data_IF_979774718253
#
_entry.id   IF_979774718253
#
_cell.length_a   1.000
_cell.length_b   1.000
_cell.length_c   1.000
_cell.angle_alpha   90.00
_cell.angle_beta   90.00
_cell.angle_gamma   90.00
#
_symmetry.space_group_name_H-M   'P 1'
#
loop_
_entity.id
_entity.type
_entity.pdbx_description
1 polymer ?
#
# COMPACT_ATOMS: atom_id res chain seq x y z
N UNK A 1 -17.69 5.01 3.63
CA UNK A 1 -16.24 4.66 4.04
C UNK A 1 -14.80 3.13 3.41
N UNK A 2 -14.18 2.97 3.42
CA UNK A 2 -13.44 2.29 2.69
C UNK A 2 -13.30 1.09 3.51
N UNK A 3 -13.09 -0.03 2.86
CA UNK A 3 -13.12 -1.31 3.44
C UNK A 3 -12.03 -2.40 3.39
N UNK A 4 -10.75 -3.05 3.54
CA UNK A 4 -10.18 -4.25 3.56
C UNK A 4 -11.06 -5.52 3.41
N UNK A 5 -11.30 -5.71 2.51
CA UNK A 5 -12.13 -6.79 2.18
C UNK A 5 -10.87 -8.11 2.10
N UNK A 6 -9.46 -8.33 1.53
CA UNK A 6 -9.02 -9.12 1.83
C UNK A 6 -7.55 -8.64 1.99
N UNK A 7 -6.50 -9.38 3.00
CA UNK A 7 -5.38 -9.17 3.59
C UNK A 7 -4.67 -10.54 3.26
N UNK A 8 -3.20 -10.77 2.93
CA UNK A 8 -2.58 -11.44 3.12
C UNK A 8 -1.23 -11.41 2.98
N UNK A 9 -0.03 -12.03 2.84
CA UNK A 9 1.63 -11.61 2.91
C UNK A 9 1.88 -11.09 1.61
N UNK A 10 1.09 -11.21 0.51
CA UNK A 10 1.25 -10.94 -1.02
C UNK A 10 0.28 -10.19 -1.66
N UNK A 11 -0.59 -9.98 -1.23
CA UNK A 11 -1.79 -9.34 -1.28
C UNK A 11 -3.26 -8.71 -0.59
N UNK A 12 -3.09 -7.10 -0.93
CA UNK A 12 -4.44 -6.11 -0.09
C UNK A 12 -5.80 -6.46 -1.20
N UNK A 13 -6.87 -6.04 -0.89
CA UNK A 13 -8.10 -6.02 -1.71
C UNK A 13 -8.75 -4.55 -0.94
N UNK A 14 -8.83 -3.34 -1.08
CA UNK A 14 -9.37 -2.40 -0.53
C UNK A 14 -10.66 -1.84 -1.52
N UNK A 15 -11.60 -1.82 -0.73
CA UNK A 15 -12.53 -0.95 -1.85
C UNK A 15 -12.90 0.10 -1.04
N UNK A 16 -13.35 0.93 -1.85
CA UNK A 16 -13.79 2.50 -1.60
C UNK A 16 -15.11 2.90 -2.59
N UNK A 17 -15.57 3.78 -1.86
CA UNK A 17 -17.12 3.81 -2.94
C UNK A 17 -17.09 3.70 -4.38
N UNK A 18 -16.10 4.24 -4.71
CA UNK A 18 -16.08 5.29 -6.41
C UNK A 18 -14.77 3.51 -7.11
N UNK A 19 -13.64 3.53 -6.45
CA UNK A 19 -13.00 1.85 -6.85
C UNK A 19 -12.52 1.45 -5.83
N UNK A 20 -11.98 -0.12 -6.77
CA UNK A 20 -11.30 -0.68 -5.57
C UNK A 20 -9.56 -0.11 -5.95
N UNK A 21 -8.75 -0.64 -4.52
CA UNK A 21 -7.04 -0.86 -4.63
C UNK A 21 -6.74 -2.39 -4.45
N UNK A 22 -5.94 -2.51 -5.06
CA UNK A 22 -5.17 -4.08 -5.50
C UNK A 22 -3.64 -3.56 -5.20
N UNK A 23 -3.19 -4.38 -4.18
CA UNK A 23 -1.87 -4.22 -3.72
C UNK A 23 -1.17 -5.37 -3.99
N UNK A 24 -0.13 -5.74 -4.34
CA UNK A 24 0.69 -6.94 -4.97
C UNK A 24 2.37 -6.67 -4.19
N UNK A 25 2.58 -7.31 -3.85
CA UNK A 25 3.92 -7.71 -2.99
C UNK A 25 4.63 -9.08 -3.18
N UNK A 26 5.92 -9.03 -3.91
CA UNK A 26 6.45 -10.10 -4.20
C UNK A 26 7.98 -10.03 -3.34
N UNK A 27 8.35 -11.12 -2.70
CA UNK A 27 9.44 -11.09 -2.18
C UNK A 27 10.37 -12.26 -2.84
N UNK A 28 11.92 -11.97 -2.79
CA UNK A 28 12.54 -12.52 -3.00
C UNK A 28 13.82 -13.37 -1.84
N UNK A 29 13.47 -14.63 -1.41
CA UNK A 29 13.73 -14.70 -0.25
C UNK A 29 13.45 -13.52 1.12
N UNK A 30 14.09 -13.33 1.92
CA UNK A 30 13.31 -12.47 2.76
C UNK A 30 13.40 -10.67 3.08
N UNK A 31 13.26 -10.27 1.86
CA UNK A 31 12.80 -9.07 1.73
C UNK A 31 12.21 -8.66 0.22
N UNK A 32 11.46 -7.87 0.16
CA UNK A 32 10.47 -7.20 -1.02
C UNK A 32 11.52 -6.78 -2.17
N UNK A 33 10.68 -7.49 -3.49
CA UNK A 33 11.51 -7.08 -4.54
C UNK A 33 10.69 -6.32 -5.31
N UNK A 34 9.34 -6.14 -5.25
CA UNK A 34 8.58 -5.04 -5.94
C UNK A 34 6.90 -5.31 -5.14
N UNK A 35 6.55 -3.70 -5.24
CA UNK A 35 5.33 -3.48 -4.88
C UNK A 35 4.88 -2.89 -6.03
N UNK A 36 3.30 -3.25 -5.58
CA UNK A 36 2.53 -2.95 -7.21
C UNK A 36 1.37 -2.61 -6.89
N UNK A 37 0.50 -1.77 -7.34
CA UNK A 37 -0.99 -0.46 -7.08
C UNK A 37 -1.57 -0.36 -8.31
N UNK A 38 -2.97 -1.21 -8.28
CA UNK A 38 -3.93 -0.62 -9.45
C UNK A 38 -4.98 -0.17 -8.67
N UNK A 39 -5.58 0.61 -9.41
CA UNK A 39 -6.28 1.13 -9.20
C UNK A 39 -7.78 0.84 -10.28
N UNK A 40 -8.88 -0.06 -10.03
CA UNK A 40 -9.59 -0.61 -10.71
C UNK A 40 -11.25 -0.39 -10.31
N UNK A 41 -11.52 0.06 -11.65
CA UNK A 41 -13.37 0.00 -10.93
C UNK A 41 -13.60 -0.61 -9.82
N UNK A 42 -15.11 -0.57 -9.37
CA UNK A 42 -15.75 -1.25 -8.74
C UNK A 42 -16.13 -2.71 -8.72
N UNK A 43 -15.85 -3.69 -8.13
CA UNK A 43 -16.01 -5.01 -8.01
C UNK A 43 -15.69 -5.50 -9.59
N UNK A 44 -14.31 -5.35 -9.86
CA UNK A 44 -13.97 -5.82 -10.94
C UNK A 44 -12.72 -6.97 -10.91
N UNK A 45 -12.57 -7.88 -11.86
CA UNK A 45 -12.19 -9.00 -12.48
C UNK A 45 -10.59 -9.10 -12.03
N UNK A 46 -9.93 -10.00 -11.83
CA UNK A 46 -8.42 -10.25 -11.86
C UNK A 46 -8.68 -9.74 -13.46
N UNK A 47 -8.57 -9.88 -14.68
CA UNK A 47 -8.58 -9.41 -15.81
C UNK A 47 -8.49 -8.26 -16.18
N UNK A 48 -9.33 -7.01 -14.98
CA UNK A 48 -9.25 -5.77 -15.08
C UNK A 48 -7.93 -5.52 -14.41
N UNK A 49 -7.17 -6.03 -14.18
CA UNK A 49 -5.67 -5.65 -13.78
C UNK A 49 -4.52 -5.75 -14.97
N UNK A 50 -5.19 -6.70 -15.82
CA UNK A 50 -3.73 -6.73 -17.29
C UNK A 50 -4.24 -4.99 -18.30
N UNK A 51 -4.66 -4.29 -18.02
CA UNK A 51 -4.90 -2.99 -18.45
C UNK A 51 -3.87 -2.26 -17.49
N UNK A 52 -2.82 -1.79 -18.56
CA UNK A 52 -1.52 -0.99 -17.79
C UNK A 52 -1.90 0.10 -17.29
N UNK A 53 -2.79 0.73 -17.62
CA UNK A 53 -3.97 2.50 -17.39
C UNK A 53 -4.27 2.14 -16.23
N UNK A 54 -4.09 1.10 -15.81
CA UNK A 54 -4.67 0.87 -14.34
C UNK A 54 -3.65 0.10 -13.31
N UNK A 55 -2.71 0.45 -13.30
CA UNK A 55 -1.75 0.53 -12.91
C UNK A 55 -1.01 1.42 -12.60
N UNK A 56 -1.48 2.18 -10.83
CA UNK A 56 -1.12 3.25 -10.48
C UNK A 56 0.05 3.82 -9.99
N UNK A 57 0.69 2.43 -9.52
CA UNK A 57 2.00 2.58 -8.70
C UNK A 57 2.83 1.57 -8.70
N UNK A 58 4.34 1.91 -8.84
CA UNK A 58 5.21 0.78 -9.10
C UNK A 58 6.35 0.38 -8.41
N UNK A 59 6.83 0.07 -7.68
CA UNK A 59 8.37 -0.05 -7.30
C UNK A 59 9.01 -1.32 -7.06
N UNK A 60 10.53 -1.25 -7.75
CA UNK A 60 11.11 -2.79 -7.82
C UNK A 60 12.71 -2.24 -7.31
N UNK A 61 13.33 -3.76 -7.16
CA UNK A 61 14.26 -3.68 -6.76
C UNK A 61 14.80 -3.14 -5.66
N UNK A 62 15.87 -1.95 -4.96
CA UNK A 62 16.41 -1.88 -4.26
C UNK A 62 15.93 -0.79 -3.27
N UNK A 63 14.31 0.15 -4.29
CA UNK A 63 13.67 0.61 -3.68
C UNK A 63 12.66 -0.30 -3.00
N UNK A 64 12.07 -0.96 -3.64
CA UNK A 64 11.39 -2.00 -2.78
C UNK A 64 11.47 -2.51 -1.25
N UNK A 65 12.89 -2.86 -1.72
CA UNK A 65 13.62 -3.35 -0.30
C UNK A 65 14.20 -2.25 0.33
N UNK A 66 14.61 -0.98 0.50
CA UNK A 66 14.14 0.34 1.11
C UNK A 66 12.86 0.47 2.03
N UNK A 67 12.20 0.12 1.23
CA UNK A 67 10.30 0.83 1.65
C UNK A 67 10.11 -0.50 2.62
N UNK A 68 10.64 -1.51 2.39
CA UNK A 68 10.36 -2.57 2.99
C UNK A 68 11.09 -2.80 4.63
N UNK A 69 12.57 -2.36 4.35
CA UNK A 69 13.32 -1.64 5.52
C UNK A 69 12.45 -0.93 6.57
N UNK A 70 12.31 0.41 6.14
CA UNK A 70 11.20 1.27 6.93
C UNK A 70 10.13 0.64 7.13
N UNK A 71 9.21 0.14 6.83
CA UNK A 71 8.05 -0.68 7.56
C UNK A 71 8.30 -1.58 8.18
N UNK A 72 9.88 -2.39 8.59
CA UNK A 72 10.25 -3.04 9.74
C UNK A 72 9.84 -2.42 11.01
N UNK A 73 9.80 -1.51 11.31
CA UNK A 73 10.04 -1.03 12.70
C UNK A 73 8.08 -0.77 12.79
N UNK A 74 7.53 -0.54 11.72
CA UNK A 74 5.91 -0.75 12.16
C UNK A 74 5.00 -1.56 11.86
N UNK A 75 6.05 -3.05 11.40
CA UNK A 75 4.84 -4.23 11.14
C UNK A 75 5.85 -4.74 10.01
N UNK A 76 4.34 -5.59 9.55
CA UNK A 76 4.83 -5.77 8.32
C UNK A 76 4.29 -5.54 6.99
N UNK A 77 5.06 -5.17 5.98
CA UNK A 77 4.90 -4.19 4.75
C UNK A 77 3.64 -4.57 4.49
N UNK A 78 3.08 -5.46 4.63
CA UNK A 78 1.42 -5.32 3.44
C UNK A 78 0.39 -4.70 4.28
N UNK A 79 0.62 -5.42 5.78
CA UNK A 79 -0.08 -5.33 6.62
C UNK A 79 -0.45 -3.50 6.52
N UNK A 80 0.69 -2.83 6.99
CA UNK A 80 0.87 -1.35 7.31
C UNK A 80 0.38 -0.85 6.03
N UNK A 81 0.97 -1.12 4.71
CA UNK A 81 0.76 -0.36 3.54
C UNK A 81 -0.60 -0.26 3.43
N UNK A 82 -1.37 -1.36 3.33
CA UNK A 82 -3.34 -1.95 3.62
C UNK A 82 -3.82 -1.08 4.51
N UNK A 83 -3.32 -0.97 5.71
CA UNK A 83 -3.73 0.14 6.83
C UNK A 83 -3.66 1.18 6.44
N UNK A 84 -2.89 1.36 6.37
CA UNK A 84 -2.66 3.36 5.48
C UNK A 84 -3.75 3.75 4.36
N UNK A 85 -3.65 2.68 3.48
CA UNK A 85 -4.14 2.99 2.75
C UNK A 85 -5.82 3.14 2.62
N UNK A 86 -5.76 2.06 3.72
CA UNK A 86 -7.72 1.35 3.72
C UNK A 86 -7.99 2.75 4.60
N UNK A 87 -7.13 3.96 5.23
CA UNK A 87 -7.49 4.90 6.18
C UNK A 87 -7.50 6.06 5.46
N UNK A 88 -7.15 6.34 3.74
CA UNK A 88 -7.77 7.20 3.15
C UNK A 88 -9.17 7.25 2.88
N UNK A 89 -9.64 8.47 2.48
CA UNK A 89 -11.21 8.65 2.25
C UNK A 89 -11.13 8.78 0.43
N UNK A 90 -10.10 8.88 0.19
CA UNK A 90 -10.61 9.25 -1.66
C UNK A 90 -9.02 9.05 -1.63
N UNK A 91 -9.25 9.24 -3.38
CA UNK A 91 -7.94 9.06 -4.05
C UNK A 91 -6.93 10.08 -4.16
N UNK A 92 -6.97 11.15 -3.47
CA UNK A 92 -6.64 12.50 -3.51
C UNK A 92 -5.64 12.07 -2.40
N UNK A 93 -5.96 11.49 -1.22
CA UNK A 93 -4.97 11.28 0.04
C UNK A 93 -4.37 10.00 -0.36
N UNK A 94 -4.93 8.92 -1.32
CA UNK A 94 -3.90 7.76 -1.47
C UNK A 94 -2.91 8.57 -2.29
N UNK A 95 -3.13 9.33 -3.10
CA UNK A 95 -1.71 9.92 -3.43
C UNK A 95 -1.10 10.19 -2.56
N UNK A 96 -1.13 11.29 -1.74
CA UNK A 96 -0.61 11.21 -0.74
C UNK A 96 0.76 10.34 -0.03
N UNK A 97 -0.08 9.09 -0.20
CA UNK A 97 0.07 8.08 0.74
C UNK A 97 1.57 7.82 0.11
N UNK A 98 0.93 7.74 -1.42
CA UNK A 98 2.25 7.10 -2.51
C UNK A 98 3.39 8.20 -2.54
N UNK A 99 3.08 8.99 -2.60
CA UNK A 99 4.25 10.15 -2.35
C UNK A 99 4.95 10.33 -1.15
N UNK A 100 4.73 10.19 -0.32
CA UNK A 100 5.64 9.91 0.80
C UNK A 100 6.10 8.53 0.92
N UNK A 101 5.62 7.31 0.31
CA UNK A 101 6.43 6.49 0.13
C UNK A 101 7.76 6.46 -0.82
N UNK A 102 7.52 7.08 -1.98
CA UNK A 102 8.31 7.80 -2.77
C UNK A 102 9.60 8.67 -1.66
N UNK A 103 9.23 9.89 -0.92
CA UNK A 103 9.98 10.43 -0.10
C UNK A 103 11.06 9.32 0.79
N UNK A 104 10.43 8.10 1.86
CA UNK A 104 10.98 7.31 2.02
C UNK A 104 11.97 6.67 1.25
N UNK A 105 11.96 6.23 0.01
CA UNK A 105 12.92 5.66 -1.12
C UNK A 105 14.09 6.19 -1.45
N UNK A 106 13.71 7.89 -1.62
CA UNK A 106 14.68 8.80 -1.85
C UNK A 106 15.40 9.17 -0.24
N UNK A 107 14.77 8.50 0.57
CA UNK A 107 15.80 8.70 2.45
C UNK A 107 15.36 9.81 2.88
N UNK A 108 14.44 10.24 2.32
CA UNK A 108 13.48 11.32 2.95
C UNK A 108 12.62 10.82 4.68
N UNK A 109 12.03 11.76 5.01
CA UNK A 109 10.67 11.56 6.22
C UNK A 109 9.58 11.27 4.74
N UNK A 110 8.47 11.24 5.81
CA UNK A 110 7.40 11.23 4.99
C UNK A 110 6.26 12.38 6.00
N UNK A 111 5.94 13.23 5.54
CA UNK A 111 4.91 14.08 5.68
C UNK A 111 3.65 14.08 6.35
N UNK A 112 2.83 13.56 5.52
CA UNK A 112 1.58 13.22 5.74
C UNK A 112 0.65 12.38 7.07
N UNK A 113 -0.27 12.78 7.82
CA UNK A 113 -0.46 12.62 8.74
C UNK A 113 -0.87 10.88 8.83
N UNK A 114 -0.63 10.22 7.88
CA UNK A 114 -1.37 8.90 8.08
C UNK A 114 0.19 8.42 8.19
N UNK A 115 1.00 8.52 7.93
CA UNK A 115 2.61 8.19 8.00
C UNK A 115 2.98 8.57 9.64
N UNK A 116 2.53 9.86 10.22
CA UNK A 116 2.83 10.62 11.35
C UNK A 116 2.12 10.29 12.65
N UNK A 117 0.95 9.62 12.13
CA UNK A 117 0.12 8.94 13.33
C UNK A 117 0.31 7.83 13.48
N UNK A 118 0.27 6.67 14.74
CA UNK A 118 0.60 5.80 15.28
C UNK A 118 0.25 4.92 14.34
N UNK A 119 0.10 3.61 14.63
CA UNK A 119 -0.64 2.49 14.02
C UNK A 119 -1.24 2.13 14.61
N UNK A 120 -2.93 2.35 14.98
CA UNK A 120 -3.61 2.11 16.35
C UNK A 120 -3.65 0.35 16.18
N UNK A 121 -2.71 -0.22 16.60
CA UNK A 121 -3.37 -2.06 16.91
C UNK A 121 -2.26 -2.10 18.18
N UNK A 122 -2.60 -1.25 19.29
CA UNK A 122 -2.63 -1.61 20.48
C UNK A 122 -3.46 -2.48 21.03
N UNK A 123 -3.32 -3.67 21.36
CA UNK A 123 -4.78 -4.56 21.88
C UNK A 123 -4.44 -4.09 23.44
N UNK A 124 -5.28 -3.35 23.97
CA UNK A 124 -5.26 -3.12 25.52
C UNK A 124 -5.87 -4.58 26.00
N UNK A 125 -4.33 -5.10 26.81
CA UNK A 125 -4.30 -5.68 28.21
C UNK A 125 -4.81 -7.11 27.75
#
# INVERSE_FOLDING_TARGET
MSTIQRLSPRQAIINFPDFDIRIFVKYRGRYCSAIRIWKLPPRSTFLSMMRSDRLIWAVYGDDAKRLHGWFHSDGDLMKTLASKIGQCKDYEELKGVLIDCERIMRGGYPSGPLFLAPTIDRPTE
#
